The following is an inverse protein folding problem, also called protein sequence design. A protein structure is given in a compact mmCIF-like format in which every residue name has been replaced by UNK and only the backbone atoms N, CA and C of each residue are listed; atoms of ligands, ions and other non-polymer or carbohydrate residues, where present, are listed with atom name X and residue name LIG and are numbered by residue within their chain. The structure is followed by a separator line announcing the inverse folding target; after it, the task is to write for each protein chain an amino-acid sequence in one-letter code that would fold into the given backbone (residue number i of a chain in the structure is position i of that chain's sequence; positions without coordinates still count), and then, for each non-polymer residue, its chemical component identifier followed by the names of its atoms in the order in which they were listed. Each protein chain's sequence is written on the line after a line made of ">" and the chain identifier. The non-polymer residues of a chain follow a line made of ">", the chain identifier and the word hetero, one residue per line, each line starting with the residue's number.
data_IF_568841812935
#
_entry.id   IF_568841812935
#
_cell.length_a   1.000
_cell.length_b   1.000
_cell.length_c   1.000
_cell.angle_alpha   90.00
_cell.angle_beta   90.00
_cell.angle_gamma   90.00
#
_symmetry.space_group_name_H-M   'P 1'
#
loop_
_entity.id
_entity.type
_entity.pdbx_description
1 polymer ?
#
# COMPACT_ATOMS: atom_id res chain seq x y z
N UNK A 1 -13.68 -36.57 24.40
CA UNK A 1 -13.38 -34.60 25.11
C UNK A 1 -11.68 -34.90 24.26
N UNK A 2 -11.24 -35.56 23.68
CA UNK A 2 -9.60 -35.05 23.49
C UNK A 2 -9.44 -34.86 22.31
N UNK A 3 -10.33 -35.46 21.11
CA UNK A 3 -10.38 -35.10 19.40
C UNK A 3 -10.59 -33.49 19.35
N UNK A 4 -11.88 -33.09 20.06
CA UNK A 4 -11.99 -31.34 19.94
C UNK A 4 -11.55 -30.66 20.61
N UNK A 5 -10.26 -30.93 21.31
CA UNK A 5 -9.36 -30.35 22.77
C UNK A 5 -8.27 -29.85 21.31
N UNK A 6 -7.66 -30.45 20.16
CA UNK A 6 -7.22 -30.09 19.58
C UNK A 6 -7.55 -29.08 18.49
N UNK A 7 -9.34 -29.27 18.23
CA UNK A 7 -9.56 -27.81 16.92
C UNK A 7 -9.56 -27.03 17.98
N UNK A 8 -9.80 -26.36 19.52
CA UNK A 8 -9.94 -25.37 19.95
C UNK A 8 -8.33 -24.66 20.05
N UNK A 9 -7.36 -25.53 20.28
CA UNK A 9 -5.85 -25.49 20.23
C UNK A 9 -5.53 -24.34 19.07
N UNK A 10 -5.74 -24.98 18.11
CA UNK A 10 -5.79 -24.99 16.61
C UNK A 10 -6.13 -23.11 16.66
N UNK A 11 -7.30 -22.81 16.74
CA UNK A 11 -8.07 -21.28 16.69
C UNK A 11 -7.07 -20.56 17.83
N UNK A 12 -6.64 -20.95 19.35
CA UNK A 12 -6.41 -20.37 20.14
C UNK A 12 -4.68 -20.13 19.53
N UNK A 13 -4.00 -20.95 18.31
CA UNK A 13 -3.25 -20.36 17.78
C UNK A 13 -3.23 -19.29 16.95
N UNK A 14 -4.20 -19.63 16.14
CA UNK A 14 -4.99 -18.14 14.73
C UNK A 14 -5.16 -16.76 15.74
N UNK A 15 -5.79 -17.15 16.84
CA UNK A 15 -5.94 -15.53 17.92
C UNK A 15 -5.12 -15.04 18.14
N UNK A 16 -3.80 -16.03 19.26
CA UNK A 16 -2.61 -15.54 20.08
C UNK A 16 -1.71 -14.71 18.66
N UNK A 17 -1.42 -15.48 17.46
CA UNK A 17 -0.23 -14.91 16.61
C UNK A 17 -0.82 -13.17 15.68
N UNK A 18 -2.47 -13.42 16.23
CA UNK A 18 -3.50 -12.37 15.21
C UNK A 18 -2.83 -10.89 16.13
N UNK A 19 -3.12 -11.20 17.73
CA UNK A 19 -3.00 -10.37 18.94
C UNK A 19 -1.30 -10.15 18.86
N UNK A 20 -0.83 -10.65 18.98
CA UNK A 20 0.89 -10.98 18.47
C UNK A 20 1.03 -9.94 17.33
N UNK A 21 0.73 -9.88 16.09
CA UNK A 21 0.56 -9.11 15.50
C UNK A 21 -0.02 -7.78 15.69
N UNK A 22 -1.02 -7.61 16.14
CA UNK A 22 -1.60 -6.37 16.51
C UNK A 22 -0.82 -5.04 17.25
N UNK A 23 -0.43 -5.98 18.66
CA UNK A 23 0.39 -5.69 19.41
C UNK A 23 2.13 -5.35 19.14
N UNK A 24 2.84 -5.86 18.33
CA UNK A 24 4.00 -5.35 17.47
C UNK A 24 3.45 -4.12 16.52
N UNK A 25 2.60 -4.25 16.04
CA UNK A 25 2.20 -3.04 15.04
C UNK A 25 2.12 -1.96 15.82
N UNK A 26 1.51 -1.85 17.32
CA UNK A 26 1.15 -0.83 17.73
C UNK A 26 2.28 -0.22 18.36
N UNK A 27 2.91 -1.39 19.20
CA UNK A 27 3.99 -0.76 19.95
C UNK A 27 5.19 -0.63 19.63
N UNK A 28 5.46 -1.00 18.41
CA UNK A 28 6.78 -1.56 17.12
C UNK A 28 6.73 -0.24 15.88
N UNK A 29 7.30 0.51 15.97
CA UNK A 29 7.85 1.23 15.01
C UNK A 29 9.31 1.42 14.66
N UNK A 30 9.77 0.15 13.55
CA UNK A 30 11.49 1.03 13.66
C UNK A 30 12.14 1.98 13.11
N UNK A 31 13.03 2.33 14.04
CA UNK A 31 13.80 3.90 14.80
C UNK A 31 13.00 5.21 13.53
N UNK A 32 11.91 5.71 13.49
CA UNK A 32 11.22 6.52 12.73
C UNK A 32 10.46 7.76 13.33
N UNK A 33 10.94 8.88 12.84
CA UNK A 33 9.83 9.95 14.54
C UNK A 33 8.91 9.78 14.04
N UNK A 34 7.76 10.22 15.11
CA UNK A 34 6.40 9.80 15.23
C UNK A 34 6.06 10.82 13.90
N UNK A 35 5.91 11.84 13.85
CA UNK A 35 5.23 12.47 12.99
C UNK A 35 5.85 11.80 11.30
N UNK A 36 6.49 11.05 11.05
CA UNK A 36 6.50 10.45 10.22
C UNK A 36 6.14 9.28 9.54
N UNK A 37 5.39 8.94 10.72
CA UNK A 37 4.82 6.80 11.18
C UNK A 37 3.43 7.21 9.82
N UNK A 38 2.73 8.16 9.57
CA UNK A 38 1.38 8.05 8.49
C UNK A 38 2.40 7.98 7.38
N UNK A 39 3.39 8.65 6.90
CA UNK A 39 3.74 8.55 5.47
C UNK A 39 4.32 7.20 5.27
N UNK A 40 5.16 6.37 6.36
CA UNK A 40 5.72 5.72 6.06
C UNK A 40 5.04 4.03 6.00
N UNK A 41 3.88 3.94 7.17
CA UNK A 41 3.11 2.72 7.58
C UNK A 41 1.41 3.33 7.68
N UNK A 42 0.84 4.05 6.35
CA UNK A 42 -0.22 4.93 6.20
C UNK A 42 -1.61 3.72 6.99
N UNK A 43 -1.36 2.49 6.67
CA UNK A 43 -2.54 1.26 7.14
C UNK A 43 -1.79 0.38 8.29
N UNK A 44 -0.61 0.80 8.83
CA UNK A 44 -0.44 0.16 10.32
C UNK A 44 -2.05 0.73 11.08
N UNK A 45 -2.61 1.20 11.17
CA UNK A 45 -3.48 1.63 12.49
C UNK A 45 -4.99 0.34 11.73
N UNK A 46 -4.34 0.38 10.54
CA UNK A 46 -6.11 -0.44 10.00
C UNK A 46 -5.40 -2.23 10.14
N UNK A 47 -4.49 -2.47 9.56
CA UNK A 47 -3.53 -3.82 10.48
C UNK A 47 -3.99 -4.09 11.42
N UNK A 48 -3.72 -3.41 12.97
CA UNK A 48 -4.44 -3.46 14.01
C UNK A 48 -5.62 -3.76 14.30
N UNK A 49 -6.54 -3.13 13.97
CA UNK A 49 -7.72 -3.20 13.96
C UNK A 49 -7.70 -4.66 12.96
N UNK A 50 -7.72 -4.84 12.25
CA UNK A 50 -8.30 -6.01 11.51
C UNK A 50 -8.13 -7.51 12.26
N UNK A 51 -6.55 -7.44 12.41
CA UNK A 51 -6.24 -8.57 13.19
C UNK A 51 -6.77 -8.58 15.02
N UNK A 52 -6.91 -7.56 15.20
CA UNK A 52 -8.02 -7.32 16.31
C UNK A 52 -9.28 -7.46 16.50
N UNK A 53 -10.07 -7.60 14.95
CA UNK A 53 -11.32 -8.27 14.94
C UNK A 53 -11.26 -9.99 14.93
N UNK A 54 -10.44 -10.54 14.83
CA UNK A 54 -9.91 -11.86 15.00
C UNK A 54 -10.89 -11.92 16.87
N UNK A 55 -10.34 -11.59 17.78
CA UNK A 55 -11.25 -11.56 18.56
C UNK A 55 -13.04 -12.10 18.84
N UNK A 56 -13.42 -11.90 17.28
CA UNK A 56 -14.70 -12.44 17.31
C UNK A 56 -14.81 -14.01 17.59
N UNK A 57 -13.87 -14.72 16.97
CA UNK A 57 -13.46 -16.09 16.65
C UNK A 57 -13.53 -16.88 18.13
N UNK A 58 -13.59 -16.02 19.09
CA UNK A 58 -13.16 -16.78 20.92
C UNK A 58 -14.09 -17.99 21.06
N UNK A 59 -15.78 -17.51 21.09
CA UNK A 59 -16.53 -18.69 21.05
C UNK A 59 -15.82 -20.19 20.60
N UNK A 60 -15.63 -20.41 19.24
CA UNK A 60 -14.53 -21.33 18.69
C UNK A 60 -13.74 -22.06 19.32
N UNK A 61 -12.72 -20.85 20.03
CA UNK A 61 -11.70 -21.63 20.56
C UNK A 61 -11.78 -21.82 22.12
N UNK A 62 -12.89 -21.52 22.96
CA UNK A 62 -13.76 -21.88 23.83
C UNK A 62 -14.12 -23.29 23.86
N UNK A 63 -15.38 -23.35 22.24
CA UNK A 63 -16.38 -24.24 22.50
C UNK A 63 -16.27 -24.81 20.99
N UNK A 64 -15.57 -25.66 20.75
CA UNK A 64 -15.58 -26.27 19.16
C UNK A 64 -16.74 -26.92 18.79
N UNK A 65 -17.47 -27.36 19.99
CA UNK A 65 -17.80 -28.30 19.66
C UNK A 65 -19.47 -27.45 19.12
N UNK A 66 -19.26 -26.26 19.64
CA UNK A 66 -20.66 -25.30 19.57
C UNK A 66 -20.81 -24.83 17.59
N UNK A 67 -22.39 -25.45 17.21
CA UNK A 67 -22.32 -24.84 15.81
C UNK A 67 -22.55 -23.59 15.44
N UNK A 68 -22.78 -22.67 16.41
CA UNK A 68 -22.70 -21.89 16.07
C UNK A 68 -21.68 -21.34 15.84
N UNK A 69 -20.79 -21.78 16.83
CA UNK A 69 -18.87 -21.32 17.13
C UNK A 69 -17.89 -21.54 15.63
N UNK A 70 -18.80 -23.16 15.36
CA UNK A 70 -18.36 -23.56 14.03
C UNK A 70 -18.48 -22.97 13.09
N UNK A 71 -20.31 -22.58 12.77
CA UNK A 71 -20.38 -21.50 11.27
C UNK A 71 -19.41 -20.27 11.39
N UNK A 72 -19.80 -19.38 12.89
CA UNK A 72 -18.77 -18.45 12.72
C UNK A 72 -17.23 -18.39 12.18
N UNK A 73 -16.76 -19.64 12.83
CA UNK A 73 -15.34 -20.14 12.29
C UNK A 73 -14.99 -20.37 10.92
N UNK A 74 -15.73 -20.80 10.54
CA UNK A 74 -15.61 -21.24 8.90
C UNK A 74 -16.06 -20.17 7.90
N UNK A 75 -16.85 -19.52 8.43
CA UNK A 75 -17.25 -18.50 7.51
C UNK A 75 -16.63 -17.09 7.51
N UNK A 76 -15.75 -16.38 8.63
CA UNK A 76 -15.28 -15.40 9.06
C UNK A 76 -14.02 -15.21 8.00
N UNK A 77 -12.97 -16.33 7.50
CA UNK A 77 -12.48 -15.96 6.89
C UNK A 77 -12.57 -16.23 5.45
N UNK A 78 -13.92 -16.51 4.82
CA UNK A 78 -14.55 -16.44 3.61
C UNK A 78 -14.86 -15.23 3.35
N UNK A 79 -15.47 -14.56 4.38
CA UNK A 79 -16.28 -12.78 4.04
C UNK A 79 -15.00 -11.80 4.21
N UNK A 80 -14.29 -12.30 5.26
CA UNK A 80 -13.25 -11.26 5.54
C UNK A 80 -12.18 -10.79 4.53
N UNK A 81 -11.67 -11.78 4.21
CA UNK A 81 -10.29 -11.72 3.97
C UNK A 81 -10.22 -10.67 2.87
N UNK A 82 -10.61 -11.18 1.57
CA UNK A 82 -10.53 -10.67 0.24
C UNK A 82 -10.77 -9.02 0.21
N UNK A 83 -11.76 -8.76 1.42
CA UNK A 83 -12.18 -7.19 2.11
C UNK A 83 -10.96 -6.73 2.54
N UNK A 84 -10.27 -7.38 3.58
CA UNK A 84 -8.98 -6.91 4.07
C UNK A 84 -7.97 -6.73 3.31
N UNK A 85 -7.74 -7.44 2.08
CA UNK A 85 -6.85 -7.05 1.56
C UNK A 85 -7.01 -6.30 0.51
N UNK A 86 -8.08 -6.13 -0.45
CA UNK A 86 -8.38 -4.89 -0.73
C UNK A 86 -8.29 -3.41 -0.10
N UNK A 87 -8.92 -3.29 1.40
CA UNK A 87 -8.68 -2.71 1.78
C UNK A 87 -7.52 -2.03 2.35
N UNK A 88 -6.59 -2.74 2.90
CA UNK A 88 -4.93 -2.89 3.53
C UNK A 88 -4.29 -2.31 1.74
N UNK A 89 -4.56 -3.00 0.85
CA UNK A 89 -3.81 -2.36 -0.38
C UNK A 89 -3.91 -0.93 -0.69
N UNK A 90 -5.60 -0.37 -1.04
CA UNK A 90 -6.03 0.99 -1.31
C UNK A 90 -5.46 1.85 -0.03
N UNK A 91 -5.36 1.36 1.30
CA UNK A 91 -4.71 2.12 2.50
C UNK A 91 -3.68 2.15 2.08
N UNK A 92 -2.86 1.64 1.85
CA UNK A 92 -1.26 1.90 1.37
C UNK A 92 -0.86 2.60 0.87
N UNK A 93 -1.57 1.90 -0.30
CA UNK A 93 -0.58 2.40 -1.81
C UNK A 93 -1.35 3.75 -2.36
N UNK A 94 -2.99 3.70 -1.76
CA UNK A 94 -3.63 5.01 -2.40
C UNK A 94 -3.24 5.90 -1.25
N UNK A 95 -3.23 6.36 -0.12
CA UNK A 95 -2.13 7.59 0.86
C UNK A 95 -1.50 7.96 0.09
N UNK A 96 -0.63 7.39 -1.53
CA UNK A 96 0.51 7.98 -2.45
C UNK A 96 0.08 9.37 -3.35
N UNK A 97 -1.15 8.17 -3.48
CA UNK A 97 -2.25 9.09 -5.14
C UNK A 97 -3.64 9.61 -5.02
N UNK A 98 -4.18 8.36 -4.62
CA UNK A 98 -5.88 9.08 -4.72
C UNK A 98 -6.74 8.58 -3.51
N UNK A 99 -6.28 8.65 -2.42
CA UNK A 99 -6.94 7.83 -0.99
C UNK A 99 -8.16 8.37 -0.71
N UNK A 100 -8.49 9.67 -0.83
CA UNK A 100 -9.77 10.23 -1.09
C UNK A 100 -10.46 9.60 -1.87
N UNK A 101 -10.80 9.29 -2.56
CA UNK A 101 -11.66 8.58 -3.67
C UNK A 101 -11.82 6.74 -3.53
N UNK A 102 -10.74 6.56 -2.81
CA UNK A 102 -11.10 4.84 -2.56
C UNK A 102 -11.53 4.64 -1.46
N UNK A 103 -11.89 5.70 -0.17
CA UNK A 103 -12.07 5.96 1.38
C UNK A 103 -13.46 5.67 1.34
N UNK A 104 -14.35 5.85 0.53
CA UNK A 104 -15.86 5.75 0.31
C UNK A 104 -15.95 3.97 -0.28
N UNK A 105 -15.26 4.03 -1.13
CA UNK A 105 -15.75 2.61 -1.49
C UNK A 105 -15.60 1.86 -0.69
N UNK A 106 -14.34 1.72 -0.01
CA UNK A 106 -13.70 1.00 1.28
C UNK A 106 -14.69 1.15 1.84
N UNK A 107 -14.95 1.89 2.59
CA UNK A 107 -16.18 2.44 4.03
C UNK A 107 -17.58 1.60 3.34
N UNK A 108 -17.66 1.70 2.21
CA UNK A 108 -19.30 0.98 1.76
C UNK A 108 -18.70 -0.72 1.89
N UNK A 109 -17.80 -1.08 1.27
CA UNK A 109 -17.10 -2.78 1.56
C UNK A 109 -17.64 -2.97 3.14
N UNK A 110 -16.40 -1.91 3.88
CA UNK A 110 -16.48 -2.01 5.54
C UNK A 110 -18.12 -2.60 6.35
N UNK A 111 -19.14 -1.84 5.69
CA UNK A 111 -20.62 -1.83 6.13
C UNK A 111 -21.13 -2.82 5.71
N UNK A 112 -20.89 -3.74 4.68
CA UNK A 112 -21.49 -5.08 3.77
C UNK A 112 -20.96 -5.74 4.80
N UNK A 113 -19.43 -6.24 4.65
CA UNK A 113 -18.58 -7.03 6.12
C UNK A 113 -19.13 -7.34 6.99
N UNK A 114 -19.07 -5.66 7.73
CA UNK A 114 -19.69 -6.22 8.90
C UNK A 114 -21.39 -6.32 9.49
N UNK A 115 -22.22 -6.00 8.22
CA UNK A 115 -23.28 -6.59 8.16
C UNK A 115 -23.68 -8.03 7.81
N UNK A 116 -22.62 -8.81 7.05
CA UNK A 116 -22.60 -10.10 7.06
C UNK A 116 -22.19 -10.85 7.94
N UNK A 117 -21.18 -10.65 9.06
CA UNK A 117 -20.19 -11.29 10.25
C UNK A 117 -21.38 -10.76 11.34
N UNK A 118 -21.71 -9.66 11.35
CA UNK A 118 -22.47 -9.13 13.07
C UNK A 118 -23.52 -10.41 13.30
N UNK A 119 -24.44 -11.32 12.80
CA UNK A 119 -25.63 -11.72 12.63
C UNK A 119 -24.83 -13.40 13.52
N UNK A 120 -24.01 -13.93 12.32
CA UNK A 120 -23.18 -14.91 12.51
C UNK A 120 -22.32 -15.03 14.50
N UNK A 121 -21.43 -13.96 14.44
CA UNK A 121 -21.19 -13.46 15.31
C UNK A 121 -21.87 -13.35 16.59
N UNK A 122 -22.91 -12.60 16.47
CA UNK A 122 -24.24 -12.55 17.22
C UNK A 122 -24.55 -14.26 18.26
N UNK A 123 -25.11 -14.80 17.52
CA UNK A 123 -25.63 -15.72 17.17
C UNK A 123 -24.59 -17.01 18.04
N UNK A 124 -23.54 -16.71 17.77
CA UNK A 124 -22.09 -17.77 18.34
C UNK A 124 -21.87 -17.35 19.94
N UNK A 125 -22.21 -16.01 19.98
CA UNK A 125 -21.83 -15.25 21.18
C UNK A 125 -22.67 -14.94 22.48
N UNK A 126 -23.83 -15.05 22.06
CA UNK A 126 -25.34 -15.21 22.87
C UNK A 126 -25.25 -16.51 23.29
N UNK A 127 -25.85 -16.57 24.44
CA UNK A 127 -26.58 -17.81 25.14
C UNK A 127 -27.73 -18.58 24.37
N UNK A 128 -28.38 -17.60 23.74
CA UNK A 128 -29.63 -18.01 23.14
C UNK A 128 -29.68 -17.13 21.76
N UNK A 129 -30.00 -18.68 21.17
CA UNK A 129 -29.81 -18.68 19.43
C UNK A 129 -31.09 -17.28 18.77
N UNK A 130 -30.05 -16.32 17.87
CA UNK A 130 -31.10 -15.34 17.35
C UNK A 130 -31.76 -15.80 16.14
N UNK A 131 -30.89 -16.59 15.38
CA UNK A 131 -31.58 -17.62 14.07
C UNK A 131 -31.68 -18.98 14.18
N UNK A 132 -32.59 -19.37 13.42
CA UNK A 132 -33.10 -20.57 13.27
C UNK A 132 -31.71 -21.50 12.39
N UNK A 133 -31.95 -22.82 12.87
CA UNK A 133 -30.97 -23.95 11.63
C UNK A 133 -30.95 -23.42 10.42
N UNK A 134 -31.82 -23.33 9.56
CA UNK A 134 -33.00 -23.11 8.69
C UNK A 134 -32.23 -22.10 7.99
N UNK A 135 -31.97 -20.30 8.97
CA UNK A 135 -31.73 -19.63 8.78
C UNK A 135 -30.48 -18.69 8.73
N UNK A 136 -29.80 -20.01 9.54
CA UNK A 136 -28.19 -19.82 9.09
C UNK A 136 -27.86 -20.28 8.16
N UNK A 137 -28.17 -21.87 7.97
CA UNK A 137 -27.92 -21.88 6.18
C UNK A 137 -27.95 -21.42 5.04
N UNK A 138 -29.31 -20.42 5.20
CA UNK A 138 -29.38 -19.40 4.43
C UNK A 138 -28.50 -18.42 4.28
N UNK A 139 -27.93 -17.70 5.85
CA UNK A 139 -27.14 -16.57 5.51
C UNK A 139 -25.33 -17.51 5.35
N UNK A 140 -25.45 -18.29 5.33
CA UNK A 140 -23.96 -19.39 4.73
C UNK A 140 -24.11 -18.90 3.44
N UNK A 141 -25.03 -18.73 2.26
CA UNK A 141 -25.02 -18.20 1.49
C UNK A 141 -24.63 -17.21 0.84
N UNK A 142 -25.33 -15.93 2.07
CA UNK A 142 -25.12 -14.54 1.69
C UNK A 142 -23.63 -14.62 1.91
N UNK A 143 -22.56 -14.73 3.34
CA UNK A 143 -21.30 -14.90 2.85
C UNK A 143 -20.88 -15.23 1.71
N UNK A 144 -21.05 -16.03 1.45
CA UNK A 144 -20.38 -16.38 -0.10
C UNK A 144 -20.56 -15.77 -1.37
N UNK A 145 -22.16 -15.18 -1.48
CA UNK A 145 -22.37 -13.84 -2.03
C UNK A 145 -21.35 -12.84 -1.94
N UNK A 146 -21.58 -12.87 -0.71
CA UNK A 146 -20.63 -11.22 -0.39
C UNK A 146 -18.91 -11.41 -0.19
N UNK A 147 -18.62 -12.36 -0.08
CA UNK A 147 -16.85 -13.18 -0.64
C UNK A 147 -16.43 -13.16 -1.81
N UNK A 148 -17.55 -13.37 -2.72
CA UNK A 148 -17.26 -13.40 -4.35
C UNK A 148 -17.19 -11.61 -5.00
N UNK A 149 -18.26 -10.65 -3.97
CA UNK A 149 -18.40 -9.29 -3.90
C UNK A 149 -17.16 -8.98 -3.88
N UNK A 150 -16.21 -9.60 -2.68
CA UNK A 150 -15.53 -8.68 -2.12
C UNK A 150 -14.34 -9.28 -3.07
N UNK A 151 -14.01 -10.40 -3.89
CA UNK A 151 -13.36 -10.81 -4.70
C UNK A 151 -12.95 -9.66 -5.84
N UNK A 152 -14.05 -9.54 -6.29
CA UNK A 152 -14.09 -8.23 -7.36
C UNK A 152 -13.55 -7.17 -6.16
N UNK A 153 -14.16 -6.66 -5.34
CA UNK A 153 -13.12 -5.43 -4.89
C UNK A 153 -11.46 -5.77 -4.69
N UNK A 154 -11.25 -6.71 -4.54
CA UNK A 154 -9.86 -6.74 -4.41
C UNK A 154 -9.29 -6.90 -5.35
N UNK A 155 -9.82 -7.44 -6.66
CA UNK A 155 -9.52 -7.81 -7.69
C UNK A 155 -9.53 -6.00 -8.57
N UNK A 156 -10.04 -5.14 -8.16
CA UNK A 156 -9.92 -3.77 -8.45
C UNK A 156 -8.75 -3.09 -7.74
N UNK A 157 -8.57 -3.13 -6.16
CA UNK A 157 -7.50 -3.39 -5.88
C UNK A 157 -6.24 -3.35 -5.83
N UNK A 158 -5.92 -4.85 -6.17
CA UNK A 158 -4.64 -5.34 -7.14
C UNK A 158 -4.51 -4.81 -8.40
N UNK A 159 -5.59 -4.58 -9.20
CA UNK A 159 -5.22 -3.97 -10.67
C UNK A 159 -4.67 -2.64 -10.53
N UNK A 160 -5.72 -1.55 -9.42
CA UNK A 160 -5.09 -0.77 -8.73
C UNK A 160 -3.40 -0.03 -8.20
N UNK A 161 -3.14 -1.25 -7.85
CA UNK A 161 -1.83 -1.50 -7.36
C UNK A 161 -0.54 -1.77 -8.43
N UNK A 162 -1.19 -2.50 -9.78
CA UNK A 162 -0.64 -2.95 -10.44
C UNK A 162 -0.19 -1.59 -11.33
N UNK A 163 -1.20 -0.62 -11.55
CA UNK A 163 -1.17 -0.04 -12.42
C UNK A 163 -0.44 1.42 -12.02
N UNK A 164 -0.57 1.76 -10.51
CA UNK A 164 0.52 2.31 -10.21
C UNK A 164 1.65 1.63 -10.27
N UNK A 165 2.10 1.04 -10.03
CA UNK A 165 3.12 0.32 -10.42
C UNK A 165 3.90 0.31 -11.13
N UNK A 166 3.48 0.63 -12.60
CA UNK A 166 3.58 0.67 -13.54
C UNK A 166 4.12 2.54 -13.61
N UNK A 167 2.83 3.39 -13.37
CA UNK A 167 3.22 4.48 -13.49
C UNK A 167 4.81 4.97 -12.27
N UNK A 168 4.63 4.06 -11.70
CA UNK A 168 6.34 4.53 -10.88
C UNK A 168 7.29 4.16 -11.25
N UNK A 169 7.43 3.45 -12.43
CA UNK A 169 8.61 2.95 -13.33
C UNK A 169 8.80 4.03 -14.36
N UNK A 170 8.22 4.46 -14.52
CA UNK A 170 7.87 5.74 -15.59
C UNK A 170 8.19 7.02 -14.90
N UNK A 171 9.27 7.04 -13.95
CA UNK A 171 9.47 8.10 -13.79
C UNK A 171 8.94 9.20 -13.41
N UNK A 172 7.72 9.19 -12.56
CA UNK A 172 6.73 10.24 -12.53
C UNK A 172 7.18 11.06 -10.95
N UNK A 173 7.92 10.40 -10.61
CA UNK A 173 8.25 11.39 -9.24
C UNK A 173 9.88 11.59 -9.43
N UNK A 174 10.05 12.92 -8.02
CA UNK A 174 11.33 13.38 -8.42
C UNK A 174 11.83 12.69 -7.35
N UNK A 175 11.39 11.79 -6.26
CA UNK A 175 12.13 11.05 -5.48
C UNK A 175 11.89 9.74 -5.32
N UNK A 176 12.72 8.32 -6.44
CA UNK A 176 12.25 6.96 -6.44
C UNK A 176 11.72 6.65 -5.06
N UNK A 177 12.17 6.86 -3.82
CA UNK A 177 11.41 5.94 -2.62
C UNK A 177 10.14 6.45 -2.20
N UNK A 178 9.32 7.02 -2.75
CA UNK A 178 7.62 7.66 -2.77
C UNK A 178 7.29 6.89 -2.66
N UNK A 179 7.18 6.11 -3.92
CA UNK A 179 6.48 5.02 -4.17
C UNK A 179 7.43 3.45 -3.99
N UNK A 180 6.37 3.00 -3.00
CA UNK A 180 7.54 1.60 -2.76
C UNK A 180 7.17 0.64 -3.47
N UNK A 181 8.12 0.37 -4.71
CA UNK A 181 7.62 -0.71 -5.51
C UNK A 181 7.95 -1.84 -5.29
N UNK A 182 8.75 -2.44 -4.64
CA UNK A 182 9.19 -3.10 -3.93
C UNK A 182 8.08 -3.98 -3.21
N UNK A 183 7.91 -3.10 -1.62
CA UNK A 183 6.92 -3.62 -1.59
C UNK A 183 5.40 -4.14 -2.28
N UNK A 184 5.27 -3.13 -3.11
CA UNK A 184 4.20 -3.20 -3.77
C UNK A 184 4.32 -4.70 -4.18
N UNK A 185 5.52 -5.24 -5.36
CA UNK A 185 5.81 -6.09 -6.30
C UNK A 185 5.22 -7.86 -5.22
N UNK A 186 5.74 -7.76 -3.79
CA UNK A 186 5.69 -8.65 -2.85
C UNK A 186 4.15 -9.16 -2.70
N UNK A 187 3.18 -8.02 -2.31
CA UNK A 187 2.26 -8.36 -1.47
C UNK A 187 0.64 -7.74 -2.83
N UNK A 188 0.59 -6.88 -3.85
CA UNK A 188 -0.21 -7.37 -4.57
C UNK A 188 -0.77 -8.18 -5.06
N UNK A 189 -0.33 -9.46 -5.36
CA UNK A 189 -0.85 -10.82 -5.56
C UNK A 189 -1.48 -11.28 -4.15
N UNK A 190 -1.06 -10.74 -3.14
CA UNK A 190 -1.62 -11.77 -1.33
C UNK A 190 -2.79 -11.93 -1.80
N UNK A 191 -4.14 -11.15 -2.29
CA UNK A 191 -5.16 -12.05 -2.51
C UNK A 191 -5.26 -13.39 -2.82
N UNK A 192 -4.52 -13.63 -3.98
CA UNK A 192 -4.55 -14.75 -4.52
C UNK A 192 -3.55 -16.27 -3.79
N UNK A 193 -2.54 -15.68 -3.49
CA UNK A 193 -1.60 -16.66 -3.21
C UNK A 193 -2.10 -17.05 -1.86
N UNK A 194 -3.14 -16.79 -1.18
CA UNK A 194 -3.78 -16.90 0.27
C UNK A 194 -5.30 -18.06 -0.38
N UNK A 195 -5.62 -17.81 -1.67
CA UNK A 195 -6.50 -18.42 -1.90
C UNK A 195 -6.84 -20.21 -1.72
N UNK A 196 -6.25 -21.09 -1.48
CA UNK A 196 -6.35 -22.20 -1.60
C UNK A 196 -6.07 -22.38 0.41
N UNK A 197 -5.70 -21.57 0.79
CA UNK A 197 -5.85 -21.46 2.57
C UNK A 197 -7.69 -21.25 3.41
N UNK A 198 -7.97 -19.98 2.09
CA UNK A 198 -9.39 -19.92 2.68
C UNK A 198 -10.73 -20.74 2.44
N UNK A 199 -10.85 -21.57 1.55
CA UNK A 199 -11.70 -22.10 0.98
C UNK A 199 -12.28 -23.66 1.44
N UNK A 200 -11.11 -24.27 1.47
CA UNK A 200 -10.91 -25.71 1.29
C UNK A 200 -11.80 -25.98 3.06
N UNK A 201 -11.51 -25.52 4.20
CA UNK A 201 -12.16 -25.48 5.38
C UNK A 201 -13.73 -24.91 5.05
N UNK A 202 -14.51 -24.30 4.71
CA UNK A 202 -15.69 -24.24 4.29
C UNK A 202 -16.24 -24.83 3.30
N UNK A 203 -15.67 -25.54 2.39
CA UNK A 203 -16.13 -26.43 1.30
C UNK A 203 -16.09 -27.75 1.83
N UNK A 204 -15.14 -28.28 2.00
CA UNK A 204 -15.03 -29.79 2.76
C UNK A 204 -15.74 -29.82 4.11
N UNK A 205 -16.24 -28.94 4.94
CA UNK A 205 -16.92 -29.03 6.33
C UNK A 205 -16.13 -30.07 7.10
N UNK A 206 -15.09 -29.70 7.57
CA UNK A 206 -14.09 -30.49 7.87
C UNK A 206 -13.47 -29.99 9.59
N UNK A 207 -13.73 -30.51 10.42
CA UNK A 207 -12.78 -29.84 11.97
C UNK A 207 -11.16 -29.73 11.72
N UNK A 208 -10.71 -31.05 10.75
CA UNK A 208 -9.68 -31.72 10.88
C UNK A 208 -8.82 -30.20 9.45
N UNK A 209 -9.55 -30.47 9.22
CA UNK A 209 -9.22 -29.59 7.33
C UNK A 209 -9.04 -27.85 8.26
N UNK A 210 -9.96 -27.82 8.90
CA UNK A 210 -10.05 -26.39 9.89
C UNK A 210 -8.91 -25.99 10.57
N UNK A 211 -8.83 -27.00 11.27
CA UNK A 211 -7.58 -26.74 12.23
C UNK A 211 -5.87 -26.86 11.66
N UNK A 212 -5.82 -27.61 10.28
CA UNK A 212 -4.43 -27.53 9.83
C UNK A 212 -4.59 -26.02 8.76
N UNK A 213 -5.83 -25.80 8.88
CA UNK A 213 -5.53 -23.95 7.38
C UNK A 213 -5.29 -22.91 8.77
N UNK A 214 -5.96 -22.98 10.63
CA UNK A 214 -5.28 -22.03 11.52
C UNK A 214 -3.96 -22.14 11.92
N UNK A 215 -3.38 -23.59 11.39
CA UNK A 215 -1.84 -23.23 11.75
C UNK A 215 -1.22 -22.62 10.83
N UNK A 216 -1.35 -22.95 9.71
CA UNK A 216 -1.23 -22.35 8.36
C UNK A 216 -1.24 -20.96 8.25
N UNK A 217 -2.24 -20.29 8.87
CA UNK A 217 -2.92 -19.14 8.69
C UNK A 217 -2.15 -18.22 10.12
N UNK A 218 -1.71 -19.22 11.30
CA UNK A 218 -1.03 -18.69 12.13
C UNK A 218 0.82 -18.70 11.56
N UNK A 219 1.24 -19.52 11.13
CA UNK A 219 2.47 -19.43 10.43
C UNK A 219 2.68 -18.01 9.14
N UNK A 220 1.64 -17.54 8.75
CA UNK A 220 1.17 -16.92 7.42
C UNK A 220 1.23 -15.39 8.17
N UNK A 221 0.45 -15.15 9.42
CA UNK A 221 0.46 -13.98 10.41
C UNK A 221 2.17 -13.54 10.59
N UNK A 222 2.97 -14.70 10.93
CA UNK A 222 4.12 -14.26 10.95
C UNK A 222 5.18 -13.67 10.41
N UNK A 223 4.92 -14.52 9.20
CA UNK A 223 5.32 -14.18 7.42
C UNK A 223 5.26 -12.60 7.20
N UNK A 224 3.76 -12.49 7.03
CA UNK A 224 3.48 -11.40 6.55
C UNK A 224 3.96 -10.11 7.92
N UNK A 225 3.85 -10.22 8.78
CA UNK A 225 4.28 -9.33 10.02
C UNK A 225 5.88 -9.33 9.70
N UNK A 226 7.18 -10.27 9.44
CA UNK A 226 7.97 -9.98 8.69
C UNK A 226 8.01 -9.47 8.00
N UNK A 227 7.03 -9.21 6.69
CA UNK A 227 6.85 -8.75 5.87
C UNK A 227 6.41 -7.12 5.68
N UNK A 228 5.95 -6.90 6.65
CA UNK A 228 5.25 -5.68 6.82
C UNK A 228 5.91 -4.47 7.88
N UNK A 229 6.91 -5.33 8.51
CA UNK A 229 7.48 -4.39 9.54
C UNK A 229 8.82 -3.49 8.58
N UNK A 230 9.49 -3.76 7.81
CA UNK A 230 10.48 -2.94 6.79
C UNK A 230 9.75 -1.50 6.68
N UNK A 231 10.90 -0.64 6.74
CA UNK A 231 10.56 0.67 5.98
C UNK A 231 11.11 0.16 4.77
N UNK A 232 9.16 0.67 3.97
CA UNK A 232 9.15 0.59 2.55
C UNK A 232 9.77 1.82 1.66
N UNK A 233 8.81 2.77 3.24
CA UNK A 233 9.23 4.33 1.74
C UNK A 233 10.15 4.55 3.10
N UNK A 234 11.78 5.12 1.84
CA UNK A 234 12.85 4.56 2.92
C UNK A 234 12.61 6.56 2.94
N UNK A 235 12.66 6.87 4.09
CA UNK A 235 13.18 8.32 4.77
C UNK A 235 14.83 8.30 4.67
N UNK A 236 15.60 8.19 3.99
CA UNK A 236 16.99 7.69 4.19
C UNK A 236 17.51 9.32 4.98
N UNK A 237 17.28 8.76 6.00
CA UNK A 237 18.30 9.80 7.52
C UNK A 237 19.74 8.82 7.08
N UNK A 238 20.44 9.44 6.12
CA UNK A 238 21.64 9.30 6.26
C UNK A 238 22.54 7.66 6.26
N UNK A 239 22.94 7.11 5.11
CA UNK A 239 24.22 6.56 4.66
C UNK A 239 23.80 5.31 3.27
N UNK A 240 24.81 5.30 2.81
CA UNK A 240 24.91 4.96 1.03
C UNK A 240 24.54 3.81 0.93
N UNK A 241 25.18 3.06 -0.54
CA UNK A 241 24.05 2.70 -1.74
C UNK A 241 23.94 0.99 -2.13
N UNK A 242 23.38 1.22 -3.49
CA UNK A 242 23.55 -0.12 -4.51
C UNK A 242 21.92 -0.12 -5.42
N UNK A 243 21.89 -0.27 -6.46
CA UNK A 243 22.70 0.51 -7.37
C UNK A 243 21.60 0.16 -8.73
N UNK A 244 21.29 0.83 -9.57
CA UNK A 244 20.87 0.62 -11.38
C UNK A 244 19.87 0.40 -11.72
N UNK A 245 18.96 0.06 -13.34
CA UNK A 245 19.56 1.02 -13.91
C UNK A 245 17.94 1.07 -15.35
N UNK A 246 17.80 1.98 -15.88
CA UNK A 246 16.55 2.15 -16.49
C UNK A 246 16.65 2.44 -17.87
N UNK A 247 15.36 1.84 -19.19
CA UNK A 247 15.31 1.69 -20.21
C UNK A 247 14.08 2.25 -20.92
N UNK A 248 13.89 2.82 -22.05
CA UNK A 248 13.63 3.72 -23.34
C UNK A 248 12.31 3.99 -23.43
N UNK A 249 11.18 4.25 -24.34
CA UNK A 249 10.03 4.89 -24.51
C UNK A 249 10.16 4.77 -25.47
N UNK A 250 8.83 4.19 -26.17
CA UNK A 250 8.28 4.29 -27.98
C UNK A 250 7.17 5.30 -28.12
N UNK A 251 7.14 6.28 -29.02
CA UNK A 251 6.21 7.14 -28.87
C UNK A 251 5.87 7.16 -31.09
N UNK A 252 4.92 7.40 -31.63
CA UNK A 252 4.43 6.91 -33.27
C UNK A 252 4.03 8.23 -33.05
N UNK A 253 3.93 9.42 -33.81
CA UNK A 253 3.48 10.04 -34.48
C UNK A 253 2.42 10.78 -35.35
N UNK A 254 1.56 11.64 -35.10
CA UNK A 254 1.36 12.46 -36.46
C UNK A 254 0.60 13.79 -36.34
N UNK A 255 0.79 15.00 -36.71
CA UNK A 255 0.39 15.71 -37.95
C UNK A 255 -0.47 17.18 -36.90
N UNK A 256 0.26 17.27 -36.09
CA UNK A 256 0.18 18.96 -35.67
C UNK A 256 1.06 19.88 -35.12
N UNK A 257 1.97 19.96 -36.30
CA UNK A 257 3.42 20.54 -35.73
C UNK A 257 3.41 21.71 -35.07
N UNK A 258 2.80 22.63 -36.03
CA UNK A 258 2.83 24.49 -35.55
C UNK A 258 2.19 24.43 -34.10
N UNK A 259 1.36 23.95 -34.01
CA UNK A 259 0.52 24.79 -32.95
C UNK A 259 1.02 23.85 -31.92
N UNK A 260 1.31 22.44 -32.01
CA UNK A 260 1.60 21.65 -30.91
C UNK A 260 3.11 22.39 -30.22
N UNK A 261 4.16 23.02 -30.98
CA UNK A 261 5.38 23.82 -30.90
C UNK A 261 4.95 24.57 -30.07
N UNK A 262 4.16 25.98 -30.21
CA UNK A 262 4.19 26.71 -29.90
C UNK A 262 3.52 26.13 -27.98
N UNK A 263 2.48 25.15 -27.81
CA UNK A 263 1.69 24.54 -26.99
C UNK A 263 2.97 24.14 -25.80
N UNK A 264 3.65 23.53 -26.44
CA UNK A 264 5.30 23.17 -25.89
C UNK A 264 6.05 24.05 -25.24
N UNK A 265 6.25 25.01 -25.75
CA UNK A 265 6.88 26.41 -25.56
C UNK A 265 5.98 26.87 -24.47
N UNK A 266 4.53 27.32 -24.51
CA UNK A 266 4.05 28.13 -23.52
C UNK A 266 4.23 27.23 -22.38
N UNK A 267 3.93 25.73 -22.41
CA UNK A 267 4.09 24.67 -21.02
C UNK A 267 5.47 24.75 -20.84
N UNK A 268 6.16 25.24 -21.16
CA UNK A 268 7.53 24.88 -20.57
C UNK A 268 8.34 25.79 -19.95
N UNK A 269 7.58 27.76 -20.08
CA UNK A 269 7.40 28.42 -18.94
C UNK A 269 6.74 28.45 -18.12
N UNK A 270 5.31 27.68 -18.34
CA UNK A 270 4.62 27.26 -16.99
C UNK A 270 5.41 26.56 -16.19
N UNK A 271 6.63 25.48 -16.77
CA UNK A 271 6.69 24.37 -15.97
C UNK A 271 8.03 25.29 -15.15
N UNK A 272 8.73 26.02 -15.98
CA UNK A 272 9.88 26.76 -15.45
C UNK A 272 9.36 27.88 -14.14
N UNK A 273 8.09 28.72 -14.58
CA UNK A 273 7.78 29.41 -13.32
C UNK A 273 7.49 28.48 -12.12
N UNK A 274 6.95 27.40 -12.21
CA UNK A 274 5.98 26.67 -11.16
C UNK A 274 7.81 26.14 -10.46
N UNK A 275 8.20 25.02 -11.31
CA UNK A 275 9.66 24.27 -11.01
C UNK A 275 10.46 25.37 -9.97
N UNK A 276 11.24 26.32 -11.29
CA UNK A 276 12.21 26.81 -10.78
C UNK A 276 12.20 28.37 -10.23
N UNK A 277 10.97 29.01 -10.63
CA UNK A 277 11.09 30.30 -10.04
C UNK A 277 10.06 30.68 -9.01
N UNK A 278 9.24 29.98 -8.43
CA UNK A 278 8.48 29.13 -7.31
C UNK A 278 9.05 28.25 -6.28
N UNK A 279 10.71 27.90 -7.10
CA UNK A 279 11.22 27.07 -6.05
C UNK A 279 10.64 25.96 -5.64
N UNK A 280 9.85 25.18 -6.34
CA UNK A 280 9.10 23.95 -6.33
C UNK A 280 9.88 23.03 -6.25
N UNK A 281 10.94 22.87 -6.70
CA UNK A 281 11.91 21.90 -6.36
C UNK A 281 12.73 21.69 -5.56
N UNK A 282 12.40 22.38 -4.21
CA UNK A 282 12.79 22.18 -3.09
C UNK A 282 11.74 21.41 -2.39
N UNK A 283 10.64 21.21 -2.44
CA UNK A 283 9.96 20.23 -2.25
C UNK A 283 10.63 18.71 -2.64
N UNK A 284 11.01 18.01 -1.38
CA UNK A 284 11.42 16.76 -1.68
C UNK A 284 10.52 15.42 -2.52
N UNK A 285 9.36 16.13 -2.38
CA UNK A 285 8.25 15.01 -2.73
C UNK A 285 7.63 15.28 -3.85
N UNK A 286 7.80 16.54 -4.72
CA UNK A 286 7.51 16.90 -5.66
C UNK A 286 7.40 16.03 -7.04
N UNK A 287 6.00 15.81 -7.35
CA UNK A 287 5.82 15.11 -8.14
C UNK A 287 5.45 15.31 -9.89
N UNK A 288 5.00 14.83 -10.82
CA UNK A 288 4.85 15.39 -11.89
C UNK A 288 3.18 15.76 -12.06
N UNK A 289 2.89 15.38 -11.22
CA UNK A 289 1.28 15.68 -11.06
C UNK A 289 0.76 17.09 -10.49
N UNK A 290 1.91 17.38 -9.14
CA UNK A 290 1.96 18.80 -8.86
C UNK A 290 2.27 19.56 -10.22
N UNK A 291 3.00 19.41 -10.74
CA UNK A 291 3.22 20.60 -11.94
C UNK A 291 2.32 20.33 -13.12
N UNK A 292 1.58 19.36 -13.48
CA UNK A 292 0.59 19.40 -14.40
C UNK A 292 -0.46 20.38 -13.81
N UNK A 293 -0.71 20.30 -12.45
CA UNK A 293 -1.97 21.00 -11.72
C UNK A 293 -1.66 22.39 -11.42
N UNK A 294 -0.76 23.13 -12.12
CA UNK A 294 -0.35 24.06 -12.23
C UNK A 294 -0.37 24.45 -13.65
N UNK A 295 0.02 23.60 -14.78
CA UNK A 295 -0.25 23.92 -16.43
C UNK A 295 -1.44 24.29 -16.47
N UNK A 296 -1.82 25.03 -17.81
CA UNK A 296 -2.72 24.58 -18.23
C UNK A 296 -3.28 23.40 -19.35
N UNK A 297 -2.31 22.30 -19.24
CA UNK A 297 -1.90 21.58 -20.52
C UNK A 297 -2.53 20.14 -19.51
N UNK A 298 -2.85 19.21 -20.04
CA UNK A 298 -2.50 17.54 -19.71
C UNK A 298 -1.18 17.21 -19.39
N UNK A 299 -1.18 16.16 -18.25
CA UNK A 299 -0.40 15.54 -18.01
C UNK A 299 0.35 15.12 -19.50
N UNK A 300 0.21 14.47 -20.54
CA UNK A 300 0.54 14.10 -21.51
C UNK A 300 1.59 14.82 -22.08
N UNK A 301 1.23 16.30 -22.60
CA UNK A 301 2.10 17.38 -22.67
C UNK A 301 2.75 18.31 -22.29
N UNK A 302 2.58 17.83 -20.39
CA UNK A 302 3.33 18.00 -19.47
C UNK A 302 4.92 17.31 -19.58
N UNK A 303 4.04 15.84 -19.94
CA UNK A 303 5.48 14.95 -20.35
C UNK A 303 5.86 15.04 -21.28
N UNK A 304 5.31 14.85 -22.21
CA UNK A 304 5.84 15.42 -23.60
C UNK A 304 7.24 17.26 -23.69
N UNK A 305 6.53 17.77 -22.93
CA UNK A 305 7.30 19.24 -22.96
C UNK A 305 8.80 18.75 -22.18
N UNK A 306 8.42 17.75 -21.07
CA UNK A 306 9.71 17.28 -20.34
C UNK A 306 10.97 16.89 -21.33
N UNK A 307 10.53 15.77 -22.11
CA UNK A 307 11.26 15.01 -22.81
C UNK A 307 11.97 15.79 -24.27
N UNK A 308 10.95 17.21 -24.56
CA UNK A 308 11.96 17.74 -25.58
C UNK A 308 12.74 19.13 -25.27
N UNK A 309 12.07 19.46 -23.80
CA UNK A 309 13.28 20.60 -23.26
C UNK A 309 14.14 20.54 -22.53
N UNK A 310 13.64 19.60 -21.46
CA UNK A 310 14.52 19.44 -20.24
C UNK A 310 14.54 18.02 -19.73
N UNK A 311 14.42 17.17 -20.70
CA UNK A 311 14.58 15.68 -20.30
C UNK A 311 13.85 14.82 -19.44
N UNK A 312 13.95 14.21 -18.42
CA UNK A 312 13.52 13.51 -17.77
C UNK A 312 12.63 14.44 -16.38
N UNK A 313 11.68 14.28 -16.31
CA UNK A 313 11.02 15.44 -14.72
C UNK A 313 12.46 15.13 -13.54
N UNK A 314 12.39 14.11 -13.18
CA UNK A 314 13.34 13.98 -11.94
C UNK A 314 14.47 14.55 -12.46
N UNK A 315 15.19 14.23 -13.88
CA UNK A 315 16.60 14.97 -14.16
C UNK A 315 16.64 16.31 -14.02
N UNK A 316 15.55 17.06 -14.40
CA UNK A 316 15.24 18.48 -14.49
C UNK A 316 15.38 19.12 -13.35
N UNK A 317 14.17 18.51 -12.35
CA UNK A 317 14.18 18.73 -10.90
C UNK A 317 15.50 18.41 -10.34
N UNK A 318 16.39 17.69 -10.50
CA UNK A 318 17.30 17.23 -10.01
C UNK A 318 19.03 18.18 -10.35
N UNK A 319 18.63 18.52 -11.17
CA UNK A 319 19.74 19.79 -11.76
C UNK A 319 19.45 20.98 -11.21
N UNK A 320 18.06 21.62 -10.82
CA UNK A 320 18.06 22.38 -10.33
C UNK A 320 18.67 22.42 -9.35
N UNK A 321 18.09 20.78 -8.27
CA UNK A 321 18.43 20.79 -6.36
C UNK A 321 19.89 20.88 -6.89
N UNK A 322 20.66 20.44 -7.46
CA UNK A 322 22.40 20.16 -7.45
C UNK A 322 22.68 21.84 -7.72
N UNK A 323 22.42 22.85 -8.54
CA UNK A 323 22.89 23.93 -8.65
C UNK A 323 22.47 24.73 -7.28
N UNK A 324 21.42 24.80 -6.24
CA UNK A 324 20.70 24.96 -5.52
C UNK A 324 21.61 24.87 -4.24
N UNK A 325 22.07 23.04 -4.09
CA UNK A 325 23.22 22.68 -3.08
C UNK A 325 24.79 23.71 -3.11
N UNK A 326 25.09 23.81 -4.37
CA UNK A 326 26.50 24.22 -4.56
C UNK A 326 26.38 26.00 -4.13
N UNK A 327 25.13 26.50 -4.74
CA UNK A 327 24.97 27.83 -4.37
C UNK A 327 24.73 28.27 -2.57
N UNK A 328 24.12 27.12 -2.14
CA UNK A 328 23.96 26.93 -0.43
C UNK A 328 25.38 26.83 0.44
N UNK A 329 26.10 26.13 -0.30
CA UNK A 329 27.48 25.11 0.26
C UNK A 329 28.76 26.98 -0.06
N UNK A 330 28.35 27.67 -0.83
CA UNK A 330 29.18 28.94 -1.31
C UNK A 330 28.49 29.57 -0.17
N UNK A 331 27.36 30.23 0.11
CA UNK A 331 26.73 30.77 1.21
C UNK A 331 26.86 30.36 2.92
N UNK A 332 26.77 28.87 3.21
CA UNK A 332 27.02 28.83 4.03
C UNK A 332 27.88 27.60 4.41
N UNK A 333 29.25 27.78 4.31
CA UNK A 333 30.69 27.11 4.29
C UNK A 333 30.65 26.18 5.17
N UNK A 334 30.47 26.64 6.78
CA UNK A 334 30.35 25.71 7.79
C UNK A 334 29.48 24.72 7.96
N UNK A 335 28.32 24.86 7.21
CA UNK A 335 27.21 24.05 7.40
C UNK A 335 27.34 22.36 6.68
N UNK A 336 27.14 21.25 7.51
CA UNK A 336 27.29 20.10 6.82
C UNK A 336 26.59 19.89 5.79
N UNK A 337 27.31 19.03 4.57
CA UNK A 337 26.55 18.79 3.56
C UNK A 337 25.43 18.07 3.53
N UNK A 338 25.11 17.64 4.50
CA UNK A 338 23.97 16.64 4.55
C UNK A 338 23.21 17.71 5.00
N UNK A 339 22.86 18.79 5.71
CA UNK A 339 22.15 19.74 5.98
C UNK A 339 21.90 21.00 4.79
N UNK A 340 23.16 20.84 3.98
CA UNK A 340 23.66 21.58 2.40
C UNK A 340 22.16 20.76 1.96
N UNK A 341 22.06 19.50 1.85
CA UNK A 341 21.71 18.56 0.55
C UNK A 341 19.96 18.59 1.25
N UNK A 342 19.41 18.38 2.16
CA UNK A 342 18.18 18.69 2.68
C UNK A 342 17.74 20.26 2.03
N UNK A 343 18.51 21.43 2.65
CA UNK A 343 18.29 22.54 2.35
C UNK A 343 17.37 22.96 1.02
N UNK A 344 18.62 21.82 0.18
CA UNK A 344 18.30 21.77 -1.70
C UNK A 344 17.51 20.97 -2.29
N UNK A 345 16.65 20.50 -1.18
CA UNK A 345 15.17 19.81 -1.43
C UNK A 345 15.28 18.17 -1.90
N UNK A 346 16.65 18.01 -1.77
CA UNK A 346 16.69 16.25 -1.65
C UNK A 346 16.45 15.91 -0.59
N UNK A 347 15.72 14.18 -0.04
CA UNK A 347 15.00 13.59 0.74
C UNK A 347 16.50 13.14 1.77
N UNK A 348 18.12 13.42 0.87
CA UNK A 348 18.91 12.65 2.03
C UNK A 348 20.05 13.02 1.34
N UNK A 349 21.30 13.23 1.98
CA UNK A 349 22.48 13.29 1.43
C UNK A 349 22.77 12.01 -0.06
N UNK A 350 22.27 11.47 0.39
CA UNK A 350 22.21 9.92 -0.73
C UNK A 350 21.45 9.91 -1.54
N UNK A 351 20.28 10.81 -1.88
CA UNK A 351 19.44 11.26 -2.84
C UNK A 351 20.10 12.26 -3.49
N UNK A 352 20.98 13.02 -3.06
CA UNK A 352 22.10 14.06 -3.57
C UNK A 352 23.28 13.18 -4.69
N UNK A 353 23.82 12.49 -3.96
CA UNK A 353 25.09 11.43 -4.23
C UNK A 353 24.39 11.00 -5.67
N UNK A 354 23.20 10.13 -5.79
CA UNK A 354 22.89 9.63 -6.46
C UNK A 354 22.46 10.45 -7.56
N UNK A 355 21.74 11.47 -7.90
CA UNK A 355 21.84 12.20 -8.88
C UNK A 355 22.76 12.58 -9.22
N UNK A 356 24.22 13.22 -8.25
CA UNK A 356 25.47 13.72 -8.94
C UNK A 356 25.85 12.70 -9.81
N UNK A 357 25.95 11.23 -9.34
CA UNK A 357 26.63 9.97 -10.13
C UNK A 357 25.50 10.37 -11.27
N UNK A 358 24.49 10.51 -11.53
CA UNK A 358 23.23 10.10 -12.30
C UNK A 358 24.08 11.33 -13.90
N UNK A 359 23.94 12.21 -12.75
CA UNK A 359 24.49 13.48 -13.82
C UNK A 359 26.10 13.19 -14.70
N UNK A 360 26.80 12.85 -13.65
CA UNK A 360 27.96 12.58 -13.98
C UNK A 360 28.48 11.51 -14.94
N UNK A 361 27.58 9.83 -14.97
CA UNK A 361 27.41 8.79 -15.97
C UNK A 361 26.33 9.67 -17.28
N UNK A 362 26.00 10.87 -17.13
CA UNK A 362 24.83 11.17 -18.11
C UNK A 362 25.64 11.81 -19.16
N UNK A 363 26.73 12.72 -18.73
CA UNK A 363 27.73 13.39 -19.51
C UNK A 363 27.03 14.68 -20.33
N UNK A 364 26.83 15.39 -18.99
CA UNK A 364 26.54 17.21 -19.42
C UNK A 364 27.96 17.49 -18.72
#
# INVERSE_FOLDING_TARGET
>A
MSEYYYYGMAAVMLLTTSWTFAAVRWFHTCRAPKQERRYIWPDRKLQVLVYLCGIVLVPYAVNPTSEAAWVLMKSYLVGTWFFYCGLLLLCFFGTVKQWHQWRTVSWIAALIVLATILPVALNAWLPTPIMTASGMRFWQYWVVVESIIMMGYAAVAMYQVKHWLNEARDQNYSNPDDFPADYARRVWLAPVYYLPLIWPAYILDSPAVLAVQNVLLSVGNIVLLLNVMPVWRRLRILSTPEGEHAEECDTRQTDNNHNQEELINQTAIEIEDYVKDQQAYLNPHLKIDDVVSHCQTGRSYVSLTFSRRFGSFAAYVNSLRLAHFEQYQAQHPNETKESAAIASGFSSYLAYHRALKKLKNEGM
#
